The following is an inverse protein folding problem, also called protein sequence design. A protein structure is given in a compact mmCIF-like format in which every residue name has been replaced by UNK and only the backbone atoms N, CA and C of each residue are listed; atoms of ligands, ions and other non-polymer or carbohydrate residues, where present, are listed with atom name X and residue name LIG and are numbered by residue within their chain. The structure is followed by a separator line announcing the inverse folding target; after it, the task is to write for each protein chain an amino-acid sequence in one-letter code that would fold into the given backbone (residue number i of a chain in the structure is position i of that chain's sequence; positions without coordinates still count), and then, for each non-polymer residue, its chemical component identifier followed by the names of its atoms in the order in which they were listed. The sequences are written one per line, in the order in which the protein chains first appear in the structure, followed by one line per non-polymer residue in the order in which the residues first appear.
data_IF_000024689750
#
_entry.id   IF_000024689750
#
_cell.length_a   1.000
_cell.length_b   1.000
_cell.length_c   1.000
_cell.angle_alpha   90.00
_cell.angle_beta   90.00
_cell.angle_gamma   90.00
#
_symmetry.space_group_name_H-M   'P 1'
#
loop_
_entity.id
_entity.type
_entity.pdbx_description
1 polymer ?
#
# COMPACT_ATOMS: atom_id res chain seq x y z
N UNK A 1 -49.00 -8.90 -5.63
CA UNK A 1 -49.10 -8.02 -4.40
C UNK A 1 -49.19 -9.03 -3.32
N UNK A 2 -49.92 -9.86 -3.51
CA UNK A 2 -49.99 -11.18 -2.72
C UNK A 2 -48.63 -12.33 -2.84
N UNK A 3 -48.35 -12.15 -4.26
CA UNK A 3 -47.17 -13.52 -4.58
C UNK A 3 -46.31 -12.83 -3.56
N UNK A 4 -45.56 -11.39 -3.06
CA UNK A 4 -44.57 -11.27 -2.72
C UNK A 4 -44.52 -11.23 -1.15
N UNK A 5 -46.00 -11.63 -0.20
CA UNK A 5 -46.10 -11.67 0.78
C UNK A 5 -46.18 -13.81 1.42
N UNK A 6 -46.23 -14.57 0.74
CA UNK A 6 -46.01 -15.83 0.98
C UNK A 6 -44.97 -16.99 0.98
N UNK A 7 -44.07 -16.09 1.12
CA UNK A 7 -42.80 -16.97 1.47
C UNK A 7 -41.94 -18.35 1.27
N UNK A 8 -42.27 -18.65 -0.21
CA UNK A 8 -41.59 -19.51 -0.69
C UNK A 8 -40.83 -19.38 -1.83
N UNK A 9 -39.77 -18.72 -1.78
CA UNK A 9 -38.89 -19.15 -2.83
C UNK A 9 -37.26 -19.12 -2.99
N UNK A 10 -36.60 -20.36 -3.38
CA UNK A 10 -35.05 -20.54 -3.04
C UNK A 10 -34.44 -20.22 -3.98
N UNK A 11 -35.16 -18.71 -4.76
CA UNK A 11 -34.09 -17.49 -5.68
C UNK A 11 -34.35 -16.78 -4.56
N UNK A 12 -34.58 -16.14 -3.16
CA UNK A 12 -34.42 -15.06 -2.87
C UNK A 12 -32.92 -15.33 -2.23
N UNK A 13 -32.28 -16.38 -2.44
CA UNK A 13 -30.48 -16.36 -1.95
C UNK A 13 -29.46 -15.87 -2.55
N UNK A 14 -29.72 -15.65 -4.21
CA UNK A 14 -29.15 -15.19 -4.94
C UNK A 14 -28.97 -13.65 -5.25
N UNK A 15 -30.17 -13.20 -4.72
CA UNK A 15 -30.53 -11.67 -5.30
C UNK A 15 -30.63 -10.53 -4.67
N UNK A 16 -30.45 -11.04 -3.16
CA UNK A 16 -30.43 -10.45 -2.10
C UNK A 16 -29.96 -9.18 -2.05
N UNK A 17 -28.66 -9.00 -2.63
CA UNK A 17 -27.62 -8.25 -2.75
C UNK A 17 -27.74 -6.93 -4.19
N UNK A 18 -28.36 -7.35 -4.63
CA UNK A 18 -28.50 -6.64 -6.33
C UNK A 18 -29.38 -4.94 -5.85
N UNK A 19 -30.41 -5.46 -4.62
CA UNK A 19 -30.56 -3.90 -4.15
C UNK A 19 -29.51 -2.87 -4.04
N UNK A 20 -28.84 -3.67 -3.17
CA UNK A 20 -27.76 -2.72 -2.33
C UNK A 20 -26.52 -2.28 -3.54
N UNK A 21 -26.36 -3.24 -4.96
CA UNK A 21 -25.42 -2.46 -5.62
C UNK A 21 -26.38 -1.86 -6.98
N UNK A 22 -27.71 -2.09 -7.22
CA UNK A 22 -28.07 -1.03 -7.72
C UNK A 22 -28.49 0.51 -7.31
N UNK A 23 -28.80 0.55 -5.98
CA UNK A 23 -28.72 1.89 -5.14
C UNK A 23 -27.42 2.36 -5.55
N UNK A 24 -26.22 1.35 -4.33
CA UNK A 24 -25.67 2.53 -5.01
C UNK A 24 -24.50 2.81 -5.54
N UNK A 25 -24.73 2.17 -7.01
CA UNK A 25 -24.46 2.65 -8.27
C UNK A 25 -25.74 3.98 -8.68
N UNK A 26 -26.57 4.12 -8.53
CA UNK A 26 -27.71 4.57 -8.86
C UNK A 26 -26.96 6.39 -8.17
N UNK A 27 -27.04 6.22 -6.94
CA UNK A 27 -26.04 7.00 -5.86
C UNK A 27 -24.86 8.19 -6.42
N UNK A 28 -24.10 7.24 -6.79
CA UNK A 28 -22.49 7.30 -7.56
C UNK A 28 -23.04 7.97 -8.79
N UNK A 29 -23.52 7.74 -9.93
CA UNK A 29 -23.42 8.13 -10.81
C UNK A 29 -24.49 8.75 -10.97
N UNK A 30 -26.02 8.40 -11.08
CA UNK A 30 -26.87 8.78 -11.48
C UNK A 30 -28.26 9.77 -10.62
N UNK A 31 -27.68 9.98 -9.36
CA UNK A 31 -27.92 10.69 -8.39
C UNK A 31 -29.32 12.20 -8.71
N UNK A 32 -28.45 12.78 -9.80
CA UNK A 32 -29.08 13.97 -10.36
C UNK A 32 -30.18 13.40 -11.96
N UNK A 33 -30.27 12.13 -11.91
CA UNK A 33 -31.62 11.79 -12.28
C UNK A 33 -32.90 11.06 -11.66
N UNK A 34 -32.29 11.15 -10.08
CA UNK A 34 -33.68 10.46 -9.19
C UNK A 34 -34.22 11.55 -8.41
N UNK A 35 -35.37 10.82 -8.02
CA UNK A 35 -36.74 11.66 -7.68
C UNK A 35 -35.83 11.68 -5.95
N UNK A 36 -36.96 12.41 -5.37
CA UNK A 36 -36.02 12.53 -3.64
C UNK A 36 -36.30 11.14 -3.07
N UNK A 37 -37.82 10.91 -3.56
CA UNK A 37 -38.02 9.36 -3.08
C UNK A 37 -37.40 8.24 -3.36
N UNK A 38 -36.57 8.20 -4.63
CA UNK A 38 -35.53 7.06 -5.08
C UNK A 38 -34.51 7.47 -4.04
N UNK A 39 -34.10 8.64 -3.89
CA UNK A 39 -33.00 8.80 -2.92
C UNK A 39 -33.03 8.55 -1.88
N UNK A 40 -34.02 8.55 -0.98
CA UNK A 40 -34.40 8.22 0.28
C UNK A 40 -34.98 6.71 -0.23
N UNK A 41 -35.31 5.97 -0.51
CA UNK A 41 -34.81 4.85 -1.10
C UNK A 41 -33.53 3.98 -1.12
N UNK A 42 -33.05 4.69 -2.03
CA UNK A 42 -31.66 4.02 -2.17
C UNK A 42 -30.94 4.28 -0.87
N UNK A 43 -31.22 5.20 -0.30
CA UNK A 43 -30.12 5.44 1.25
C UNK A 43 -30.86 4.35 2.18
N UNK A 44 -31.88 4.30 2.47
CA UNK A 44 -32.04 3.31 3.18
C UNK A 44 -31.58 1.79 3.08
N UNK A 45 -31.73 1.37 1.80
CA UNK A 45 -31.32 0.09 1.35
C UNK A 45 -29.54 0.37 1.44
N UNK A 46 -29.29 1.48 1.04
CA UNK A 46 -27.16 1.69 1.18
C UNK A 46 -27.30 1.03 2.85
N UNK A 47 -28.02 1.83 3.73
CA UNK A 47 -28.07 2.12 5.46
C UNK A 47 -27.96 0.82 5.87
N UNK A 48 -29.19 -0.34 5.46
CA UNK A 48 -29.32 -1.15 5.91
C UNK A 48 -28.08 -2.29 5.38
N UNK A 49 -27.36 -2.64 4.36
CA UNK A 49 -26.28 -3.08 4.27
C UNK A 49 -25.13 -2.88 4.46
N UNK A 50 -24.94 -1.98 5.10
CA UNK A 50 -23.77 -1.03 6.12
C UNK A 50 -23.92 -1.56 7.36
N UNK A 51 -25.09 -1.35 8.15
CA UNK A 51 -25.62 -2.22 9.30
C UNK A 51 -24.89 -3.70 9.80
N UNK A 52 -24.72 -4.24 8.54
CA UNK A 52 -24.52 -5.88 8.74
C UNK A 52 -22.41 -5.78 9.16
N UNK A 53 -21.93 -4.71 8.60
CA UNK A 53 -20.48 -4.49 9.21
C UNK A 53 -20.13 -4.66 10.72
N UNK A 54 -21.53 -3.83 11.54
CA UNK A 54 -21.45 -4.07 12.80
C UNK A 54 -22.17 -5.03 13.52
N UNK A 55 -22.87 -6.19 12.74
CA UNK A 55 -23.36 -7.42 13.49
C UNK A 55 -22.91 -8.21 14.04
N UNK A 56 -23.02 -8.81 15.15
CA UNK A 56 -22.24 -9.93 15.78
C UNK A 56 -22.52 -11.39 14.85
N UNK A 57 -23.26 -11.62 13.92
CA UNK A 57 -23.56 -12.68 13.04
C UNK A 57 -23.19 -12.47 11.44
N UNK A 58 -22.73 -10.94 11.53
CA UNK A 58 -22.11 -11.23 10.45
C UNK A 58 -21.19 -11.78 9.97
N UNK A 59 -21.08 -12.67 8.69
CA UNK A 59 -19.98 -13.60 8.10
C UNK A 59 -19.55 -12.94 6.51
N UNK A 60 -18.33 -12.42 6.19
CA UNK A 60 -18.53 -11.89 4.67
C UNK A 60 -19.34 -12.85 3.42
N UNK A 61 -19.70 -12.68 2.58
CA UNK A 61 -20.02 -13.38 1.69
C UNK A 61 -19.91 -12.52 0.36
N UNK A 62 -19.40 -13.14 -0.64
CA UNK A 62 -19.16 -12.64 -1.95
C UNK A 62 -20.01 -11.94 -2.64
N UNK A 63 -19.89 -10.67 -2.65
CA UNK A 63 -20.85 -9.92 -3.23
C UNK A 63 -22.13 -9.53 -2.33
N UNK A 64 -21.99 -9.33 -1.29
CA UNK A 64 -23.54 -9.51 -0.36
C UNK A 64 -23.93 -7.50 -0.32
N UNK A 65 -23.18 -7.39 -1.27
CA UNK A 65 -23.61 -5.63 -1.08
C UNK A 65 -22.62 -5.00 -0.18
N UNK A 66 -21.76 -5.44 0.58
CA UNK A 66 -21.51 -4.07 1.49
C UNK A 66 -20.39 -3.50 0.93
N UNK A 67 -19.48 -4.17 0.34
CA UNK A 67 -18.46 -3.18 -0.58
C UNK A 67 -19.24 -2.20 -1.69
N UNK A 68 -19.80 -2.72 -1.72
CA UNK A 68 -20.62 -1.66 -2.75
C UNK A 68 -21.63 -0.29 -2.15
N UNK A 69 -21.83 -0.91 -0.83
CA UNK A 69 -22.51 0.21 0.15
C UNK A 69 -21.46 1.21 0.32
N UNK A 70 -20.62 0.78 1.13
CA UNK A 70 -19.41 1.51 1.33
C UNK A 70 -18.77 2.77 0.64
N UNK A 71 -18.93 2.16 -0.76
CA UNK A 71 -18.04 2.88 -2.16
C UNK A 71 -19.13 4.16 -1.70
N UNK A 72 -20.49 4.23 -1.84
CA UNK A 72 -21.41 4.80 -1.73
C UNK A 72 -21.35 5.83 -0.55
N UNK A 73 -20.99 5.88 0.23
CA UNK A 73 -21.36 6.68 1.37
C UNK A 73 -20.43 8.03 0.59
N UNK A 74 -19.18 8.28 0.28
CA UNK A 74 -18.83 9.51 -0.25
C UNK A 74 -20.33 10.40 -1.00
N UNK A 75 -21.26 9.65 -1.44
CA UNK A 75 -22.12 10.45 -2.50
C UNK A 75 -23.27 11.00 -1.56
N UNK A 76 -23.52 9.75 -0.52
CA UNK A 76 -24.36 10.15 0.56
C UNK A 76 -24.12 11.61 1.37
N UNK A 77 -22.92 11.28 1.74
CA UNK A 77 -22.01 12.49 2.57
C UNK A 77 -22.67 13.86 1.65
N UNK A 78 -22.24 13.60 0.30
CA UNK A 78 -22.49 15.19 -0.41
C UNK A 78 -23.83 15.35 -1.06
N UNK A 79 -24.89 14.17 -0.80
CA UNK A 79 -26.46 14.53 -0.56
C UNK A 79 -27.27 15.11 0.38
N UNK A 80 -26.71 14.34 1.69
CA UNK A 80 -27.09 14.51 3.14
C UNK A 80 -26.28 14.84 4.23
N UNK A 81 -25.31 15.86 4.05
CA UNK A 81 -24.86 17.03 4.62
C UNK A 81 -24.88 16.62 6.29
N UNK A 82 -26.16 17.09 6.55
CA UNK A 82 -26.94 17.02 7.62
C UNK A 82 -26.53 14.97 8.71
N UNK A 83 -26.44 14.32 7.77
CA UNK A 83 -26.02 13.11 8.25
C UNK A 83 -24.59 12.16 8.44
N UNK A 84 -23.77 13.67 7.95
CA UNK A 84 -22.49 13.28 7.34
C UNK A 84 -21.53 12.53 8.89
N UNK A 85 -21.59 13.58 9.73
CA UNK A 85 -20.86 12.58 11.31
C UNK A 85 -21.26 10.83 11.20
N UNK A 86 -22.36 10.47 11.13
CA UNK A 86 -23.21 9.33 11.33
C UNK A 86 -22.55 8.84 10.04
N UNK A 87 -21.69 8.95 8.77
CA UNK A 87 -21.33 8.29 7.49
C UNK A 87 -19.64 7.90 7.66
N UNK A 88 -19.30 9.55 8.66
CA UNK A 88 -17.78 9.34 9.02
C UNK A 88 -17.41 8.07 10.16
N UNK A 89 -18.54 8.32 11.17
CA UNK A 89 -18.79 7.20 11.89
C UNK A 89 -18.50 5.57 11.30
N UNK A 90 -19.77 5.62 10.48
CA UNK A 90 -19.63 3.80 9.73
C UNK A 90 -18.34 4.06 9.50
N UNK A 91 -17.48 4.77 8.48
CA UNK A 91 -16.27 4.68 7.89
C UNK A 91 -15.37 4.56 8.57
N UNK A 92 -14.95 5.13 9.41
CA UNK A 92 -13.97 5.19 10.69
C UNK A 92 -14.02 3.74 11.43
N UNK A 93 -15.33 3.55 11.71
CA UNK A 93 -15.31 2.14 12.65
C UNK A 93 -14.91 0.94 11.93
N UNK A 94 -15.21 1.13 10.20
CA UNK A 94 -15.42 -0.25 9.06
C UNK A 94 -13.70 -0.32 9.17
N UNK A 95 -13.06 0.86 9.18
CA UNK A 95 -11.28 0.79 9.10
C UNK A 95 -11.02 -0.05 10.02
N UNK A 96 -11.48 -0.02 11.37
CA UNK A 96 -11.19 -1.38 12.47
C UNK A 96 -11.27 -2.78 12.13
N UNK A 97 -11.92 -3.07 11.12
CA UNK A 97 -12.29 -4.14 10.49
C UNK A 97 -11.40 -4.79 9.65
N UNK A 98 -10.00 -5.53 10.14
CA UNK A 98 -8.77 -6.36 9.36
C UNK A 98 -9.29 -7.25 9.05
N UNK A 99 -10.26 -7.44 9.07
CA UNK A 99 -10.50 -9.43 8.60
C UNK A 99 -10.13 -9.26 6.77
N UNK A 100 -9.67 -10.17 6.54
CA UNK A 100 -8.96 -10.74 5.00
C UNK A 100 -10.22 -10.99 4.72
N UNK A 101 -10.07 -11.02 3.25
CA UNK A 101 -11.80 -11.65 2.39
C UNK A 101 -10.54 -12.48 1.47
N UNK A 102 -10.31 -13.66 1.75
CA UNK A 102 -9.30 -14.46 0.79
C UNK A 102 -8.18 -13.24 0.32
N UNK A 103 -7.37 -13.72 -0.32
CA UNK A 103 -6.04 -13.31 -0.94
C UNK A 103 -6.63 -11.85 -2.00
N UNK A 104 -8.10 -11.46 -1.83
CA UNK A 104 -8.38 -10.14 -2.66
C UNK A 104 -8.25 -9.00 -2.05
N UNK A 105 -8.71 -8.73 -0.92
CA UNK A 105 -8.58 -7.82 0.42
C UNK A 105 -9.01 -7.43 1.80
N UNK A 106 -9.12 -6.46 2.37
CA UNK A 106 -9.62 -6.84 3.87
C UNK A 106 -11.09 -5.49 3.78
N UNK A 107 -11.48 -5.59 4.97
CA UNK A 107 -12.73 -4.88 5.00
C UNK A 107 -12.92 -3.16 5.36
N UNK A 108 -11.50 -3.20 5.53
CA UNK A 108 -11.07 -1.66 6.16
C UNK A 108 -10.33 -1.27 4.40
N UNK A 109 -10.40 -1.99 3.72
CA UNK A 109 -9.72 -1.35 2.57
C UNK A 109 -10.77 -1.35 1.56
N UNK A 110 -12.03 -1.51 1.91
CA UNK A 110 -13.66 -0.59 1.12
C UNK A 110 -13.23 0.80 1.39
N UNK A 111 -13.13 1.00 2.43
CA UNK A 111 -13.11 2.50 3.24
C UNK A 111 -12.16 3.32 2.04
N UNK A 112 -10.52 2.92 2.11
CA UNK A 112 -9.74 3.09 1.79
C UNK A 112 -10.14 3.64 0.33
N UNK A 113 -10.29 2.37 -0.40
CA UNK A 113 -11.01 2.83 -1.87
C UNK A 113 -11.80 3.71 -2.27
N UNK A 114 -12.66 4.08 -0.92
CA UNK A 114 -14.36 5.17 -1.50
C UNK A 114 -13.27 6.36 -1.53
N UNK A 115 -12.63 6.62 -0.54
CA UNK A 115 -11.51 8.13 -0.10
C UNK A 115 -11.15 8.29 -1.49
N UNK A 116 -10.40 7.21 -1.91
CA UNK A 116 -9.69 7.17 -3.54
C UNK A 116 -10.67 7.44 -4.75
N UNK A 117 -11.31 6.89 -5.00
CA UNK A 117 -12.07 6.22 -6.05
C UNK A 117 -13.37 7.78 -6.15
N UNK A 118 -14.00 8.39 -5.03
CA UNK A 118 -14.21 9.24 -5.01
C UNK A 118 -13.47 10.79 -5.07
N UNK A 119 -12.10 10.99 -5.34
CA UNK A 119 -11.07 11.88 -5.04
C UNK A 119 -11.35 12.48 -3.39
N UNK A 120 -11.78 12.22 -2.84
CA UNK A 120 -12.42 12.42 -1.56
C UNK A 120 -11.88 13.64 -0.71
N UNK A 121 -10.59 13.62 -0.72
CA UNK A 121 -9.55 14.67 -0.25
C UNK A 121 -9.68 16.10 -0.96
N UNK A 122 -9.67 16.05 -2.30
CA UNK A 122 -10.35 16.78 -3.21
C UNK A 122 -11.63 17.32 -3.51
N UNK A 123 -12.72 16.36 -3.04
CA UNK A 123 -14.41 17.13 -3.50
C UNK A 123 -14.50 17.18 -1.54
N UNK A 124 -14.26 16.86 -1.20
CA UNK A 124 -14.47 17.04 0.91
C UNK A 124 -13.24 16.76 1.48
N UNK A 125 -12.50 17.78 1.69
CA UNK A 125 -11.04 17.66 2.59
C UNK A 125 -11.37 17.44 3.92
N UNK A 126 -12.52 18.32 4.89
CA UNK A 126 -12.71 18.03 5.81
C UNK A 126 -13.22 16.87 6.27
N UNK A 127 -14.25 16.16 5.14
CA UNK A 127 -14.65 14.58 5.92
C UNK A 127 -13.40 13.85 5.56
N UNK A 128 -12.66 13.82 4.73
CA UNK A 128 -11.58 12.75 4.51
C UNK A 128 -10.82 12.82 6.11
N UNK A 129 -10.10 14.25 6.48
CA UNK A 129 -9.42 14.51 7.36
C UNK A 129 -10.08 14.14 8.85
N UNK A 130 -11.29 14.17 8.88
CA UNK A 130 -12.37 13.62 9.87
C UNK A 130 -12.08 11.84 9.98
N UNK A 131 -12.06 11.42 8.93
CA UNK A 131 -12.17 9.99 9.02
C UNK A 131 -10.87 9.72 9.32
N UNK A 132 -9.57 10.40 9.05
CA UNK A 132 -8.41 10.11 9.08
C UNK A 132 -7.86 10.17 10.57
N UNK A 133 -8.42 11.47 10.88
CA UNK A 133 -8.23 12.03 12.69
C UNK A 133 -8.92 11.33 13.44
N UNK A 134 -10.23 10.80 13.19
CA UNK A 134 -11.14 9.64 13.85
C UNK A 134 -10.67 8.88 13.94
N UNK A 135 -9.85 7.72 12.99
CA UNK A 135 -9.18 6.34 12.66
C UNK A 135 -7.88 6.73 13.70
N UNK A 136 -7.28 7.69 13.75
CA UNK A 136 -6.51 7.75 14.70
C UNK A 136 -6.14 7.70 16.23
N UNK A 137 -7.15 8.49 16.44
CA UNK A 137 -7.66 8.81 17.96
C UNK A 137 -8.41 7.90 18.55
N UNK A 138 -9.41 6.82 17.54
CA UNK A 138 -10.51 5.92 18.32
C UNK A 138 -9.40 4.43 18.00
N UNK A 139 -8.68 4.39 17.45
CA UNK A 139 -7.92 3.14 17.10
C UNK A 139 -7.45 2.28 17.88
N UNK A 140 -6.41 3.02 19.35
CA UNK A 140 -6.00 3.02 20.13
C UNK A 140 -7.25 2.77 21.32
N UNK A 141 -8.00 3.21 21.84
CA UNK A 141 -8.84 2.95 22.39
C UNK A 141 -9.87 1.58 22.36
N UNK A 142 -10.27 1.36 21.01
CA UNK A 142 -10.92 -0.05 20.64
C UNK A 142 -9.82 -0.97 20.73
N UNK A 143 -8.46 -0.88 20.34
CA UNK A 143 -7.55 -1.65 20.92
C UNK A 143 -7.63 -2.03 22.04
N UNK A 144 -7.50 -1.10 23.22
CA UNK A 144 -7.76 -1.73 24.78
C UNK A 144 -9.00 -2.06 25.10
N UNK A 145 -10.33 -1.63 24.27
CA UNK A 145 -11.13 -2.06 25.08
C UNK A 145 -11.88 -3.72 24.34
N UNK A 146 -10.66 -4.39 23.49
CA UNK A 146 -10.90 -5.68 22.88
C UNK A 146 -9.78 -6.13 24.37
N UNK A 147 -8.69 -5.95 24.16
CA UNK A 147 -7.80 -6.56 25.57
C UNK A 147 -8.20 -6.30 26.84
N UNK A 148 -8.88 -5.92 27.15
CA UNK A 148 -9.81 -5.92 28.09
C UNK A 148 -10.97 -7.01 28.23
N UNK A 149 -11.44 -7.30 27.43
CA UNK A 149 -12.35 -8.28 27.24
C UNK A 149 -11.63 -9.19 26.74
N UNK A 150 -11.11 -9.76 26.50
CA UNK A 150 -10.13 -10.63 25.97
C UNK A 150 -9.45 -11.25 27.31
N UNK A 151 -8.98 -10.26 28.29
CA UNK A 151 -8.46 -11.07 29.35
C UNK A 151 -9.81 -11.36 30.60
N UNK A 152 -10.46 -10.82 30.52
CA UNK A 152 -11.34 -11.23 31.13
C UNK A 152 -12.36 -12.53 30.93
N UNK A 153 -12.46 -12.68 29.44
CA UNK A 153 -13.85 -13.91 28.88
C UNK A 153 -12.96 -14.75 27.91
N UNK A 154 -11.55 -14.83 28.08
CA UNK A 154 -10.37 -15.39 27.35
C UNK A 154 -10.85 -15.90 26.26
N UNK A 155 -11.01 -17.12 25.77
CA UNK A 155 -10.53 -17.39 24.23
C UNK A 155 -12.07 -17.43 23.59
N UNK A 156 -12.47 -17.42 22.40
CA UNK A 156 -13.81 -16.79 21.86
C UNK A 156 -14.08 -15.66 20.98
N UNK A 157 -15.25 -15.60 20.48
CA UNK A 157 -16.07 -14.68 19.89
C UNK A 157 -16.13 -13.45 20.94
N UNK A 158 -15.68 -12.21 20.75
CA UNK A 158 -16.09 -10.89 21.12
C UNK A 158 -17.23 -10.36 20.10
N UNK A 159 -18.28 -10.37 21.00
CA UNK A 159 -19.58 -9.39 20.15
C UNK A 159 -18.37 -7.82 19.68
N UNK A 160 -19.05 -7.35 18.17
CA UNK A 160 -19.16 -6.15 17.92
C UNK A 160 -19.90 -5.37 18.75
N UNK A 161 -20.83 -5.68 18.70
CA UNK A 161 -22.02 -4.59 19.31
C UNK A 161 -21.80 -4.06 20.52
N UNK A 162 -21.05 -5.01 21.51
CA UNK A 162 -20.19 -4.39 22.79
C UNK A 162 -19.27 -4.01 22.71
N UNK A 163 -18.55 -4.26 21.95
CA UNK A 163 -17.32 -3.38 21.41
C UNK A 163 -17.78 -1.91 21.46
N UNK A 164 -18.77 -1.77 20.31
CA UNK A 164 -19.44 -0.17 19.94
C UNK A 164 -20.06 0.32 21.27
N UNK A 165 -21.17 -0.48 21.99
CA UNK A 165 -21.52 0.50 22.99
C UNK A 165 -20.37 0.79 24.26
N UNK A 166 -19.63 0.01 23.95
CA UNK A 166 -18.33 0.70 25.25
C UNK A 166 -17.44 1.50 24.53
N UNK A 167 -17.34 1.57 23.54
CA UNK A 167 -16.27 2.83 22.09
C UNK A 167 -17.46 3.79 22.88
N UNK A 168 -18.65 3.80 22.31
CA UNK A 168 -19.98 4.70 22.38
C UNK A 168 -19.61 6.15 24.07
N UNK A 169 -19.42 4.75 24.85
CA UNK A 169 -19.71 5.16 26.18
C UNK A 169 -18.71 5.86 26.67
N UNK A 170 -17.21 5.85 26.30
CA UNK A 170 -16.25 6.12 26.48
C UNK A 170 -16.00 7.31 25.85
N UNK A 171 -16.27 7.10 24.26
CA UNK A 171 -16.16 8.71 23.59
C UNK A 171 -17.51 9.75 23.63
N UNK A 172 -18.40 9.32 24.67
CA UNK A 172 -19.87 9.99 24.62
C UNK A 172 -19.80 11.68 24.07
N UNK A 173 -18.39 12.36 24.56
CA UNK A 173 -18.56 13.45 23.83
C UNK A 173 -17.68 13.69 22.77
N UNK A 174 -16.92 12.55 22.05
CA UNK A 174 -16.22 12.67 20.82
C UNK A 174 -17.26 13.45 19.70
N UNK A 175 -16.77 14.03 18.89
CA UNK A 175 -17.64 14.02 17.82
C UNK A 175 -16.12 14.25 16.50
N UNK A 176 -16.81 13.66 15.18
CA UNK A 176 -15.74 14.03 14.01
C UNK A 176 -16.14 15.23 13.59
N UNK A 177 -16.67 16.61 13.88
CA UNK A 177 -17.38 17.77 13.15
C UNK A 177 -15.14 18.71 13.59
N UNK A 178 -15.02 18.43 14.48
CA UNK A 178 -13.59 19.17 15.35
C UNK A 178 -12.86 18.68 16.07
N UNK A 179 -11.97 17.18 15.20
CA UNK A 179 -11.13 16.39 15.61
C UNK A 179 -9.67 17.52 16.03
N UNK A 180 -9.55 17.66 17.26
CA UNK A 180 -8.06 17.94 17.50
C UNK A 180 -6.78 16.87 17.47
N UNK A 181 -5.94 17.15 16.78
CA UNK A 181 -4.62 16.34 16.40
C UNK A 181 -3.82 17.30 16.91
N UNK A 182 -2.74 16.52 17.60
CA UNK A 182 -1.89 16.46 17.97
C UNK A 182 -0.43 15.39 17.43
N UNK A 183 0.72 15.76 16.82
CA UNK A 183 1.35 14.41 16.00
C UNK A 183 1.89 13.54 17.17
N UNK A 184 1.60 14.02 18.58
CA UNK A 184 1.83 12.51 19.52
C UNK A 184 1.13 11.67 19.60
N UNK A 185 -0.38 11.75 18.82
CA UNK A 185 -1.38 11.06 18.45
C UNK A 185 -1.22 9.71 18.17
N UNK A 186 -0.49 9.92 17.62
CA UNK A 186 0.26 8.56 16.40
C UNK A 186 1.16 7.75 17.50
N UNK A 187 1.41 8.31 18.33
CA UNK A 187 2.65 7.30 18.89
C UNK A 187 2.07 5.51 19.64
N UNK A 188 1.03 6.01 20.18
CA UNK A 188 0.40 4.41 20.56
C UNK A 188 -0.06 3.98 19.50
N UNK A 189 0.15 4.05 17.77
CA UNK A 189 -0.03 3.02 16.64
C UNK A 189 0.87 2.60 16.64
N UNK A 190 0.43 0.89 15.80
CA UNK A 190 1.61 -0.09 15.73
C UNK A 190 1.72 0.28 13.93
N UNK A 191 2.60 -0.81 13.90
CA UNK A 191 2.74 -0.72 11.92
C UNK A 191 1.61 -1.11 11.55
N UNK A 192 0.90 -1.70 11.59
CA UNK A 192 -0.81 -2.34 11.00
C UNK A 192 -1.82 -1.08 11.13
N UNK A 193 -1.53 -0.42 12.24
CA UNK A 193 -2.25 0.63 12.10
C UNK A 193 -1.87 2.15 11.58
N UNK A 194 -0.56 1.98 11.20
CA UNK A 194 0.14 3.26 10.58
C UNK A 194 -0.12 2.94 8.53
N UNK A 195 -0.06 1.76 8.44
CA UNK A 195 -0.26 1.43 7.28
C UNK A 195 -1.80 1.79 6.71
N UNK A 196 -2.94 1.71 7.81
CA UNK A 196 -4.04 2.32 7.01
C UNK A 196 -3.54 3.61 7.35
N UNK A 197 -3.28 4.32 8.02
CA UNK A 197 -3.15 5.71 8.07
C UNK A 197 -2.50 6.34 7.15
N UNK A 198 -0.96 5.78 6.56
CA UNK A 198 -0.67 6.01 5.37
C UNK A 198 -1.34 6.08 3.79
N UNK A 199 -2.51 4.92 4.14
CA UNK A 199 -3.04 4.67 3.05
C UNK A 199 -4.27 5.76 2.23
N UNK A 200 -4.56 6.15 3.82
CA UNK A 200 -5.69 7.07 3.74
C UNK A 200 -4.71 8.76 3.17
N UNK A 201 -3.93 8.80 3.39
CA UNK A 201 -3.24 10.48 3.00
C UNK A 201 -3.02 10.06 1.21
N UNK A 202 -3.39 11.35 0.37
CA UNK A 202 -2.48 10.99 -0.67
C UNK A 202 -1.38 11.45 -0.88
N UNK A 203 -0.54 10.33 -1.49
CA UNK A 203 0.95 10.54 -2.00
C UNK A 203 1.33 11.73 -2.73
N UNK A 204 0.48 13.10 -3.14
CA UNK A 204 1.34 13.82 -3.83
C UNK A 204 0.71 14.94 -2.68
N UNK A 205 0.57 14.41 -1.08
CA UNK A 205 0.13 15.73 -0.12
C UNK A 205 0.57 16.76 0.05
N UNK A 206 0.40 17.97 0.00
CA UNK A 206 1.13 19.13 0.68
C UNK A 206 1.26 20.12 2.05
N UNK A 207 0.35 18.87 3.10
CA UNK A 207 -0.70 19.19 3.74
C UNK A 207 0.88 18.90 4.91
N UNK A 208 1.04 19.72 5.71
CA UNK A 208 2.31 19.69 6.98
C UNK A 208 1.65 19.01 7.60
N UNK A 209 0.67 18.37 8.17
CA UNK A 209 0.43 17.59 9.39
C UNK A 209 0.42 16.16 8.71
N UNK A 210 -0.15 15.80 7.60
CA UNK A 210 0.55 14.96 6.33
C UNK A 210 1.94 14.82 6.41
N UNK A 211 2.64 15.29 6.16
CA UNK A 211 4.12 15.22 6.02
C UNK A 211 4.92 15.22 7.71
N UNK A 212 4.48 15.62 8.81
CA UNK A 212 4.66 15.31 9.84
C UNK A 212 4.18 14.04 10.14
N UNK A 213 3.03 13.32 10.00
CA UNK A 213 2.88 11.92 10.01
C UNK A 213 3.99 10.80 9.52
N UNK A 214 4.03 11.40 8.09
CA UNK A 214 5.22 10.27 7.31
C UNK A 214 6.64 10.45 8.22
N UNK A 215 7.10 11.65 8.34
CA UNK A 215 8.49 12.18 9.30
C UNK A 215 8.28 10.88 10.10
N UNK A 216 7.39 11.21 11.13
CA UNK A 216 6.83 10.29 12.65
C UNK A 216 6.86 8.97 12.49
N UNK A 217 6.14 8.55 10.93
CA UNK A 217 5.95 7.03 11.27
C UNK A 217 7.05 6.33 10.85
N UNK A 218 8.14 6.90 9.83
CA UNK A 218 8.46 5.83 9.00
C UNK A 218 10.08 5.56 9.93
N UNK A 219 10.65 5.77 10.25
CA UNK A 219 11.54 5.48 11.47
C UNK A 219 11.20 4.19 11.95
N UNK A 220 9.41 3.80 12.78
CA UNK A 220 9.52 2.44 13.13
C UNK A 220 8.84 1.66 12.02
N UNK A 221 8.26 1.89 10.96
CA UNK A 221 7.89 1.36 9.50
C UNK A 221 9.01 0.93 8.93
N UNK A 222 10.15 1.07 9.05
CA UNK A 222 11.15 1.11 8.12
C UNK A 222 12.11 -0.11 8.90
N UNK A 223 12.34 0.01 10.30
CA UNK A 223 12.70 -1.04 11.27
C UNK A 223 12.24 -2.24 11.19
N UNK A 224 11.17 -2.22 11.27
CA UNK A 224 9.96 -3.25 11.35
C UNK A 224 9.55 -3.77 10.00
N UNK A 225 9.55 -3.06 8.62
CA UNK A 225 9.21 -3.81 7.69
C UNK A 225 10.61 -4.40 6.83
N UNK A 226 11.59 -3.37 6.94
CA UNK A 226 13.03 -4.01 6.48
C UNK A 226 13.69 -5.16 6.88
N UNK A 227 13.63 -5.76 8.00
CA UNK A 227 13.74 -6.92 8.87
C UNK A 227 13.43 -8.39 7.79
N UNK A 228 14.74 -9.07 8.01
CA UNK A 228 14.57 -10.54 7.36
C UNK A 228 13.24 -11.21 8.27
N UNK A 229 12.72 -11.76 7.47
CA UNK A 229 11.11 -12.37 7.91
C UNK A 229 11.82 -13.39 8.98
N UNK A 230 12.80 -14.16 8.99
CA UNK A 230 13.10 -14.90 10.19
C UNK A 230 13.16 -14.64 11.53
N UNK A 231 14.01 -13.28 11.23
CA UNK A 231 14.53 -12.31 12.21
C UNK A 231 13.07 -11.97 13.33
N UNK A 232 12.08 -11.02 12.09
CA UNK A 232 10.44 -10.08 12.08
C UNK A 232 9.82 -11.07 13.18
N UNK A 233 9.60 -12.90 12.87
CA UNK A 233 9.01 -13.68 13.37
C UNK A 233 9.05 -14.22 14.82
N UNK A 234 10.51 -14.14 14.79
CA UNK A 234 11.42 -14.46 16.15
C UNK A 234 10.76 -13.65 17.41
N UNK A 235 11.01 -11.92 16.93
CA UNK A 235 11.10 -10.84 17.84
C UNK A 235 9.48 -10.33 18.12
N UNK A 236 8.52 -10.41 16.82
CA UNK A 236 7.74 -9.89 17.01
C UNK A 236 6.30 -10.83 17.66
N UNK A 237 6.73 -12.28 17.86
CA UNK A 237 5.74 -13.09 18.10
C UNK A 237 4.67 -13.08 16.83
N UNK A 238 4.45 -12.54 15.61
CA UNK A 238 3.72 -11.72 15.17
C UNK A 238 3.25 -13.13 13.96
N UNK A 239 2.53 -13.58 13.99
CA UNK A 239 1.94 -14.88 12.70
C UNK A 239 1.04 -14.13 11.51
N UNK A 240 0.79 -12.54 11.65
CA UNK A 240 0.44 -11.40 10.78
C UNK A 240 0.53 -11.73 9.53
N UNK A 241 0.00 -11.51 8.64
CA UNK A 241 0.28 -11.55 6.89
C UNK A 241 1.31 -10.37 6.76
N UNK A 242 2.53 -10.35 7.46
CA UNK A 242 3.61 -9.04 7.17
C UNK A 242 3.72 -8.86 5.48
N UNK A 243 3.75 -9.60 4.96
CA UNK A 243 3.74 -9.58 3.65
C UNK A 243 3.67 -8.43 2.85
N UNK A 244 1.87 -8.81 2.93
CA UNK A 244 0.97 -8.11 2.25
C UNK A 244 1.07 -6.40 3.24
N UNK A 245 1.32 -6.22 4.39
CA UNK A 245 1.64 -4.87 5.00
C UNK A 245 2.76 -4.58 4.61
N UNK A 246 4.05 -4.98 3.72
CA UNK A 246 5.40 -4.60 3.36
C UNK A 246 4.81 -4.11 1.80
N UNK A 247 3.95 -5.02 1.16
CA UNK A 247 3.07 -4.63 -0.30
C UNK A 247 2.51 -3.34 0.04
N UNK A 248 1.98 -3.09 0.88
CA UNK A 248 1.35 -1.56 0.49
C UNK A 248 1.94 -0.46 1.32
N UNK A 249 2.82 -0.46 2.46
CA UNK A 249 3.51 0.33 3.06
C UNK A 249 4.57 0.70 2.14
N UNK A 250 5.25 -0.18 1.00
CA UNK A 250 6.45 -0.23 0.02
C UNK A 250 6.04 0.74 -0.83
N UNK A 251 4.47 0.39 -1.65
CA UNK A 251 4.17 1.03 -2.60
C UNK A 251 3.68 2.47 -2.53
N UNK A 252 2.92 2.65 -1.14
CA UNK A 252 2.45 3.67 -0.49
C UNK A 252 3.66 4.75 -0.41
N UNK A 253 5.09 4.69 0.39
CA UNK A 253 6.03 4.88 -0.20
C UNK A 253 6.52 5.70 -1.09
N UNK A 254 6.48 4.71 -2.09
CA UNK A 254 7.20 4.87 -3.04
C UNK A 254 6.60 5.59 -4.17
N UNK A 255 4.90 5.61 -4.63
CA UNK A 255 4.63 6.83 -4.58
C UNK A 255 4.61 8.13 -4.18
N UNK A 256 4.73 8.04 -2.78
CA UNK A 256 4.77 9.17 -1.42
C UNK A 256 6.06 9.82 -2.60
N UNK A 257 7.34 9.59 -2.43
CA UNK A 257 8.73 9.92 -2.40
C UNK A 257 8.82 10.21 -3.51
N UNK A 258 8.55 10.09 -4.67
CA UNK A 258 8.48 10.34 -5.79
C UNK A 258 7.44 11.38 -6.36
N UNK A 259 7.30 11.57 -5.65
CA UNK A 259 6.10 12.90 -5.34
C UNK A 259 6.71 14.26 -4.57
N UNK A 260 7.67 13.98 -3.60
CA UNK A 260 8.24 15.39 -3.02
C UNK A 260 9.25 15.83 -4.07
N UNK A 261 9.27 17.10 -3.37
CA UNK A 261 10.63 17.84 -3.95
C UNK A 261 12.05 17.58 -3.72
N UNK A 262 13.16 17.16 -4.22
CA UNK A 262 14.56 16.97 -4.13
C UNK A 262 14.79 17.38 -2.45
N UNK A 263 14.79 18.69 -2.16
CA UNK A 263 14.92 19.40 -0.64
C UNK A 263 14.44 18.05 0.19
N UNK A 264 13.62 17.47 0.01
CA UNK A 264 12.50 16.70 0.79
C UNK A 264 13.39 15.40 1.13
N UNK A 265 13.26 15.02 0.14
CA UNK A 265 13.64 13.69 -0.40
C UNK A 265 14.50 12.69 0.62
N UNK A 266 15.25 13.76 0.98
CA UNK A 266 16.63 13.10 1.96
C UNK A 266 16.19 12.55 3.12
N UNK A 267 14.89 13.35 3.70
CA UNK A 267 15.07 13.38 5.59
C UNK A 267 13.78 12.51 5.28
N UNK A 268 12.82 11.78 4.03
CA UNK A 268 12.01 10.88 4.10
C UNK A 268 12.84 9.11 3.58
N UNK A 269 13.60 9.47 3.13
CA UNK A 269 14.68 8.47 2.41
C UNK A 269 15.47 7.88 3.83
N UNK A 270 15.97 8.79 4.35
CA UNK A 270 16.85 7.80 5.39
C UNK A 270 17.04 7.13 6.09
N UNK A 271 15.20 6.88 6.73
CA UNK A 271 14.69 5.95 8.14
C UNK A 271 14.81 4.60 7.28
N UNK A 272 14.92 4.44 5.65
CA UNK A 272 14.68 3.13 4.99
C UNK A 272 16.25 2.82 4.32
N UNK A 273 16.83 3.73 3.82
CA UNK A 273 18.40 3.49 3.86
C UNK A 273 19.27 3.03 4.49
N UNK A 274 19.04 3.69 6.04
CA UNK A 274 19.67 2.93 7.39
C UNK A 274 19.18 1.92 7.83
N UNK A 275 18.25 1.04 7.22
CA UNK A 275 18.00 -0.29 7.63
C UNK A 275 17.55 -1.25 6.42
N UNK A 276 18.71 -0.79 5.21
CA UNK A 276 18.99 -1.96 4.52
C UNK A 276 19.77 -2.59 4.88
N UNK A 277 19.35 -4.16 4.50
CA UNK A 277 20.03 -5.09 4.39
C UNK A 277 19.97 -5.82 2.95
N UNK A 278 20.83 -6.90 2.90
CA UNK A 278 20.95 -8.05 1.44
C UNK A 278 19.28 -8.77 2.19
N UNK A 279 18.26 -8.76 1.88
CA UNK A 279 17.36 -9.53 1.90
C UNK A 279 16.19 -9.24 1.08
N UNK A 280 14.96 -10.09 1.34
CA UNK A 280 13.96 -10.22 0.25
C UNK A 280 13.37 -8.91 0.36
N UNK A 281 13.58 -8.15 1.25
CA UNK A 281 12.35 -6.83 1.82
C UNK A 281 12.70 -5.55 1.26
N UNK A 282 14.41 -5.79 1.31
CA UNK A 282 15.02 -4.75 0.46
C UNK A 282 15.10 -4.98 -1.19
N UNK A 283 14.79 -5.50 -1.20
CA UNK A 283 14.56 -6.17 -3.22
C UNK A 283 13.28 -5.65 -3.06
N UNK A 284 12.35 -5.82 -2.57
CA UNK A 284 11.19 -5.79 -2.94
C UNK A 284 10.40 -4.03 -2.36
N UNK A 285 10.98 -3.35 -1.65
CA UNK A 285 11.01 -1.78 -1.62
C UNK A 285 11.77 -1.20 -2.45
N UNK A 286 12.44 -1.42 -3.51
CA UNK A 286 13.36 -1.24 -4.25
C UNK A 286 12.48 -1.05 -5.53
N UNK A 287 11.91 -1.93 -5.70
CA UNK A 287 10.85 -2.90 -7.04
C UNK A 287 10.02 -1.52 -6.85
N UNK A 288 9.49 -1.67 -5.75
CA UNK A 288 8.19 -1.19 -5.78
C UNK A 288 8.31 0.60 -6.23
N UNK A 289 9.57 0.89 -5.99
CA UNK A 289 9.87 2.44 -5.83
C UNK A 289 10.08 2.52 -7.51
N UNK A 290 10.22 1.39 -8.93
CA UNK A 290 10.59 1.61 -9.96
C UNK A 290 8.78 1.43 -11.04
N UNK A 291 8.47 0.42 -9.78
CA UNK A 291 7.18 0.24 -10.22
C UNK A 291 6.10 1.63 -10.00
N UNK A 292 6.16 2.69 -9.14
CA UNK A 292 6.19 3.73 -8.76
C UNK A 292 6.29 4.77 -10.05
N UNK A 293 7.73 4.93 -10.60
CA UNK A 293 8.08 5.66 -11.43
C UNK A 293 7.59 5.24 -13.12
N UNK A 294 6.98 3.51 -13.27
CA UNK A 294 6.59 3.17 -14.44
C UNK A 294 5.34 4.08 -14.57
N UNK A 295 4.76 3.94 -13.19
CA UNK A 295 3.11 4.85 -13.17
C UNK A 295 3.29 6.16 -13.35
N UNK A 296 4.32 6.92 -12.44
CA UNK A 296 4.23 8.50 -12.40
C UNK A 296 4.74 9.57 -13.26
N UNK A 297 5.55 8.06 -13.86
CA UNK A 297 6.96 9.35 -14.63
C UNK A 297 7.32 10.19 -14.02
N UNK A 298 7.66 10.05 -13.19
CA UNK A 298 8.74 11.21 -12.12
C UNK A 298 10.19 11.11 -12.58
N UNK A 299 10.32 11.29 -13.31
CA UNK A 299 11.70 11.08 -13.81
C UNK A 299 12.89 11.43 -12.83
N UNK A 300 12.92 12.71 -12.27
CA UNK A 300 13.76 13.93 -11.94
C UNK A 300 13.92 13.12 -10.12
N UNK A 301 12.77 12.89 -9.88
CA UNK A 301 12.91 12.37 -8.61
C UNK A 301 13.06 11.14 -8.31
N UNK A 302 13.05 10.43 -9.41
CA UNK A 302 13.69 8.53 -9.30
C UNK A 302 15.04 8.71 -9.61
N UNK A 303 15.58 9.34 -10.13
CA UNK A 303 16.94 9.41 -10.44
C UNK A 303 17.80 10.38 -8.75
N UNK A 304 17.22 11.05 -8.71
CA UNK A 304 16.93 11.64 -7.41
C UNK A 304 17.46 10.29 -6.03
N UNK A 305 16.57 9.98 -6.12
CA UNK A 305 16.32 8.94 -5.26
C UNK A 305 17.56 7.51 -5.24
N UNK A 306 17.10 7.02 -6.97
CA UNK A 306 18.61 6.13 -7.17
C UNK A 306 19.85 6.26 -6.61
N UNK A 307 20.69 7.65 -7.22
CA UNK A 307 21.35 8.27 -6.35
C UNK A 307 22.03 7.84 -4.87
N UNK A 308 20.99 8.87 -4.33
CA UNK A 308 20.94 8.55 -2.68
C UNK A 308 21.30 6.89 -2.31
N UNK A 309 20.20 6.09 -3.08
CA UNK A 309 20.49 4.83 -2.79
C UNK A 309 21.89 3.85 -3.11
N UNK A 310 22.52 4.65 -3.97
CA UNK A 310 23.70 3.56 -4.46
C UNK A 310 24.88 3.86 -3.63
N UNK A 311 25.09 4.19 -2.63
CA UNK A 311 26.49 4.02 -1.50
C UNK A 311 26.24 3.16 -1.08
N UNK A 312 24.84 3.20 -0.40
CA UNK A 312 24.61 1.64 0.63
C UNK A 312 24.34 0.28 -0.32
N UNK A 313 24.01 0.16 -1.41
CA UNK A 313 23.52 -0.95 -2.46
C UNK A 313 25.21 -1.17 -2.44
N UNK A 314 26.33 -0.18 -2.30
CA UNK A 314 27.56 -0.62 -3.11
C UNK A 314 28.04 -1.03 -1.17
N UNK A 315 27.61 -0.28 0.06
CA UNK A 315 28.63 -1.16 1.08
C UNK A 315 27.71 -2.78 1.02
N UNK A 316 26.11 -2.45 0.49
CA UNK A 316 25.67 -4.46 0.90
C UNK A 316 27.24 -5.38 -0.26
N UNK A 317 27.25 -4.69 -0.94
CA UNK A 317 28.14 -5.46 -2.34
C UNK A 317 29.69 -5.94 -1.52
N UNK A 318 29.85 -5.76 0.00
CA UNK A 318 31.04 -5.77 0.09
C UNK A 318 30.58 -7.37 1.02
N UNK A 319 29.92 -8.09 0.85
CA UNK A 319 29.66 -9.22 1.26
C UNK A 319 29.07 -10.40 0.65
N UNK A 320 29.58 -10.53 -0.71
CA UNK A 320 28.53 -11.48 -1.56
C UNK A 320 28.04 -12.44 -1.98
N UNK A 321 28.30 -13.47 0.03
CA UNK A 321 27.50 -14.72 0.24
C UNK A 321 26.34 -14.58 0.66
N UNK A 322 25.84 -13.59 0.69
CA UNK A 322 24.56 -13.39 1.41
C UNK A 322 23.47 -13.83 0.42
N UNK A 323 22.57 -14.79 0.72
CA UNK A 323 21.50 -15.02 -0.42
C UNK A 323 20.53 -14.22 -0.92
N UNK A 324 20.00 -13.10 -0.31
CA UNK A 324 19.43 -12.23 -1.30
C UNK A 324 19.97 -10.63 -1.58
N UNK A 325 21.49 -10.56 -1.87
CA UNK A 325 22.36 -9.11 -1.89
C UNK A 325 21.20 -9.87 -3.63
N UNK A 326 21.93 -10.84 -4.37
CA UNK A 326 21.13 -11.06 -6.07
C UNK A 326 19.73 -9.57 -6.40
N UNK A 327 18.90 -10.39 -5.75
CA UNK A 327 17.76 -9.94 -6.01
C UNK A 327 17.86 -8.26 -5.60
N UNK A 328 18.15 -7.61 -4.58
CA UNK A 328 18.34 -6.50 -4.30
C UNK A 328 19.61 -5.93 -5.56
N UNK A 329 20.40 -6.32 -6.10
CA UNK A 329 21.04 -6.21 -7.14
C UNK A 329 20.27 -5.87 -8.90
N UNK A 330 19.43 -6.97 -8.89
CA UNK A 330 18.66 -7.31 -9.96
C UNK A 330 17.27 -6.00 -10.01
N UNK A 331 17.09 -5.76 -8.52
CA UNK A 331 16.33 -4.56 -8.77
C UNK A 331 17.11 -3.69 -8.64
N UNK A 332 17.89 -3.31 -8.23
CA UNK A 332 18.32 -1.83 -8.13
C UNK A 332 19.13 -1.85 -9.59
N UNK A 333 19.17 -2.90 -10.08
CA UNK A 333 20.44 -2.17 -12.16
C UNK A 333 18.86 -2.35 -12.93
N UNK A 334 17.79 -2.61 -12.49
CA UNK A 334 16.64 -2.44 -13.55
C UNK A 334 16.53 -3.82 -14.03
N UNK A 335 17.12 -4.53 -13.41
CA UNK A 335 17.15 -6.40 -14.23
C UNK A 335 15.52 -6.87 -13.62
N UNK A 336 14.74 -5.98 -13.68
CA UNK A 336 13.14 -6.79 -13.71
C UNK A 336 12.54 -7.26 -14.50
N UNK A 337 11.80 -8.00 -14.37
CA UNK A 337 11.29 -8.90 -15.10
C UNK A 337 9.60 -7.89 -16.13
N UNK A 338 10.65 -7.31 -16.80
CA UNK A 338 9.73 -6.40 -18.07
C UNK A 338 9.12 -7.35 -18.98
N UNK A 339 7.70 -6.59 -19.69
CA UNK A 339 6.71 -7.54 -20.39
C UNK A 339 7.95 -7.43 -21.36
N UNK A 340 7.28 -8.84 -22.00
CA UNK A 340 8.05 -9.45 -23.48
C UNK A 340 7.59 -8.35 -24.65
N UNK A 341 8.72 -8.15 -25.17
CA UNK A 341 9.01 -7.02 -26.26
C UNK A 341 9.37 -5.69 -26.00
N UNK A 342 9.14 -5.29 -24.80
CA UNK A 342 9.93 -3.65 -24.31
C UNK A 342 11.43 -3.99 -24.41
N UNK A 343 11.69 -2.82 -25.52
CA UNK A 343 13.31 -2.39 -25.77
C UNK A 343 13.53 -1.29 -25.39
N UNK A 344 12.93 -0.33 -24.44
CA UNK A 344 12.76 0.86 -24.17
C UNK A 344 12.41 1.14 -22.50
N UNK A 345 12.48 1.91 -22.39
CA UNK A 345 12.13 2.37 -20.73
C UNK A 345 12.05 4.11 -20.65
N UNK A 346 11.16 4.70 -20.23
CA UNK A 346 11.28 5.96 -20.64
C UNK A 346 12.38 6.58 -19.59
N UNK A 347 12.41 6.31 -18.64
CA UNK A 347 13.28 7.05 -17.57
C UNK A 347 14.95 6.61 -17.85
N UNK A 348 14.89 5.11 -18.54
CA UNK A 348 16.33 5.29 -18.70
C UNK A 348 16.88 5.84 -20.36
N UNK A 349 17.68 7.27 -19.54
CA UNK A 349 18.34 7.70 -21.05
C UNK A 349 20.10 7.41 -20.64
N UNK A 350 20.02 8.95 -21.57
CA UNK A 350 21.83 8.46 -21.76
C UNK A 350 22.89 9.63 -20.31
N UNK A 351 21.54 10.12 -19.99
CA UNK A 351 22.24 10.52 -18.87
C UNK A 351 22.39 9.81 -17.32
N UNK A 352 22.03 8.63 -17.51
CA UNK A 352 21.52 7.74 -16.60
C UNK A 352 22.11 6.68 -16.91
N UNK A 353 23.14 6.88 -17.60
CA UNK A 353 23.84 5.64 -17.89
C UNK A 353 25.39 5.59 -16.91
N UNK A 354 25.45 6.49 -16.01
CA UNK A 354 26.57 6.37 -15.01
C UNK A 354 26.14 5.72 -14.07
N UNK A 355 24.90 5.11 -13.88
CA UNK A 355 24.67 3.72 -13.26
C UNK A 355 25.44 2.59 -13.71
N UNK A 356 25.32 2.36 -14.36
CA UNK A 356 26.04 0.80 -14.89
C UNK A 356 27.61 1.12 -15.38
N UNK A 357 27.89 2.58 -15.62
CA UNK A 357 29.66 3.28 -15.39
C UNK A 357 29.85 2.85 -14.07
N UNK A 358 29.30 3.14 -12.91
CA UNK A 358 30.05 2.90 -11.74
C UNK A 358 29.74 1.72 -11.27
N UNK A 359 28.66 0.68 -11.24
CA UNK A 359 28.09 -0.36 -11.24
C UNK A 359 29.59 -1.58 -11.99
N UNK A 360 29.82 -1.52 -12.92
CA UNK A 360 30.91 -1.95 -13.46
C UNK A 360 32.19 -1.91 -12.84
N UNK A 361 32.12 -0.84 -12.72
CA UNK A 361 33.90 -0.40 -12.12
C UNK A 361 33.77 -1.07 -10.56
N UNK A 362 32.81 -0.75 -9.69
CA UNK A 362 32.86 -0.57 -8.26
C UNK A 362 32.41 -1.93 -7.82
N UNK A 363 31.29 -2.41 -8.50
CA UNK A 363 31.04 -3.60 -7.77
C UNK A 363 30.80 -5.06 -8.80
N UNK A 364 31.48 -4.64 -10.10
CA UNK A 364 31.20 -5.63 -11.42
C UNK A 364 32.09 -7.16 -10.93
N UNK A 365 32.60 -7.04 -9.93
CA UNK A 365 33.01 -8.34 -9.31
C UNK A 365 31.71 -9.57 -8.61
N UNK A 366 30.48 -8.91 -8.78
CA UNK A 366 29.33 -9.55 -8.48
C UNK A 366 28.78 -9.83 -9.60
N UNK A 367 28.42 -11.99 -9.84
CA UNK A 367 27.56 -11.78 -10.83
C UNK A 367 26.63 -11.28 -11.36
N UNK A 368 25.61 -11.08 -10.41
CA UNK A 368 24.74 -10.31 -10.34
C UNK A 368 24.77 -8.93 -11.16
N UNK A 369 25.67 -8.37 -11.22
CA UNK A 369 25.77 -6.89 -11.83
C UNK A 369 25.91 -7.57 -13.32
N UNK A 370 27.06 -8.40 -13.49
CA UNK A 370 26.62 -8.59 -15.49
C UNK A 370 25.73 -9.14 -15.30
N UNK A 371 24.78 -10.02 -14.94
CA UNK A 371 23.19 -10.65 -15.56
C UNK A 371 22.44 -9.46 -15.68
N UNK A 372 22.73 -8.19 -14.33
CA UNK A 372 21.76 -7.78 -14.87
C UNK A 372 22.10 -6.67 -15.88
N UNK A 373 23.27 -6.22 -16.46
CA UNK A 373 23.19 -5.14 -17.01
C UNK A 373 23.12 -6.00 -18.77
N UNK A 374 23.58 -7.10 -18.82
CA UNK A 374 23.30 -7.68 -19.84
C UNK A 374 21.41 -8.42 -20.59
N UNK A 375 20.90 -8.13 -19.21
CA UNK A 375 19.59 -8.11 -19.29
C UNK A 375 19.24 -7.45 -19.43
N UNK A 376 19.72 -6.33 -19.18
CA UNK A 376 18.56 -4.47 -19.51
C UNK A 376 19.36 -4.58 -20.89
N UNK A 377 20.79 -4.45 -21.72
CA UNK A 377 20.34 -4.68 -23.13
C UNK A 377 19.95 -5.58 -23.45
N UNK A 378 19.37 -6.67 -23.47
CA UNK A 378 18.27 -6.91 -24.37
C UNK A 378 16.58 -6.78 -23.55
N UNK A 379 16.60 -5.73 -23.22
CA UNK A 379 15.32 -5.52 -23.04
C UNK A 379 15.25 -3.89 -22.72
N UNK A 380 14.91 -3.24 -21.45
CA UNK A 380 14.62 -1.77 -21.75
C UNK A 380 16.06 -0.80 -22.02
N UNK A 381 17.14 -1.56 -21.82
CA UNK A 381 18.12 -0.50 -22.37
C UNK A 381 18.65 -0.85 -23.77
N UNK A 382 18.19 -1.69 -24.80
CA UNK A 382 18.61 -2.14 -26.42
C UNK A 382 19.34 -0.67 -27.07
N UNK A 383 18.77 0.51 -26.70
CA UNK A 383 19.65 1.81 -27.41
C UNK A 383 20.50 2.16 -26.74
N UNK A 384 21.06 1.18 -25.46
CA UNK A 384 22.93 1.40 -25.30
C UNK A 384 23.41 0.24 -25.52
N UNK A 385 23.36 -0.62 -26.44
CA UNK A 385 24.20 -1.82 -26.55
C UNK A 385 25.61 -1.36 -26.93
N UNK A 386 25.76 -0.14 -27.63
CA UNK A 386 27.13 0.28 -27.96
C UNK A 386 27.68 1.02 -26.64
N UNK A 387 27.30 1.35 -25.77
CA UNK A 387 27.81 1.84 -24.63
C UNK A 387 27.63 0.39 -23.34
N UNK A 388 26.91 -0.72 -23.74
CA UNK A 388 27.10 -1.82 -23.12
C UNK A 388 28.45 -2.19 -22.99
N UNK A 389 28.99 -2.55 -24.22
CA UNK A 389 30.02 -3.11 -25.05
C UNK A 389 31.45 -3.10 -24.04
N UNK A 390 31.37 -1.86 -23.35
CA UNK A 390 32.40 -0.91 -22.20
C UNK A 390 32.05 -1.68 -21.23
N UNK A 391 30.55 -1.62 -20.60
CA UNK A 391 30.40 -1.98 -19.23
C UNK A 391 30.93 -3.75 -19.34
N UNK A 392 30.16 -4.30 -20.03
CA UNK A 392 30.53 -5.85 -19.82
C UNK A 392 31.96 -6.05 -20.29
N UNK A 393 32.93 -5.63 -20.92
CA UNK A 393 34.51 -5.52 -21.12
C UNK A 393 35.01 -5.69 -19.85
N UNK A 394 34.75 -4.19 -19.17
CA UNK A 394 34.79 -3.65 -17.69
C UNK A 394 34.68 -4.97 -16.60
N UNK A 395 33.59 -5.67 -16.79
CA UNK A 395 33.63 -6.22 -15.67
C UNK A 395 34.59 -7.78 -15.97
N UNK A 396 34.79 -8.26 -16.94
CA UNK A 396 35.11 -9.61 -17.45
C UNK A 396 36.62 -9.39 -17.33
N UNK A 397 36.96 -8.04 -17.69
CA UNK A 397 38.93 -8.03 -17.94
C UNK A 397 39.37 -7.82 -16.63
N UNK A 398 38.14 -7.20 -15.80
CA UNK A 398 39.02 -6.88 -14.22
C UNK A 398 38.57 -7.65 -13.42
N UNK A 399 37.37 -8.81 -13.40
CA UNK A 399 37.52 -9.58 -12.50
C UNK A 399 37.96 -11.45 -13.19
N UNK A 400 38.76 -11.64 -13.92
CA UNK A 400 39.62 -12.67 -14.48
C UNK A 400 38.47 -14.08 -13.28
N UNK A 401 38.17 -14.19 -12.23
CA UNK A 401 37.93 -15.25 -11.10
C UNK A 401 36.21 -14.98 -11.12
N UNK A 402 35.70 -14.49 -12.22
CA UNK A 402 34.51 -14.19 -12.34
C UNK A 402 34.02 -15.93 -12.33
N UNK A 403 33.76 -16.98 -11.81
CA UNK A 403 33.62 -18.09 -12.09
C UNK A 403 32.37 -18.47 -12.71
N UNK A 404 32.48 -18.92 -14.37
CA UNK A 404 31.25 -19.07 -15.10
C UNK A 404 30.09 -19.92 -14.77
N UNK A 405 30.86 -20.89 -14.05
CA UNK A 405 29.66 -21.67 -13.20
C UNK A 405 28.70 -21.02 -12.42
N UNK A 406 29.07 -20.31 -11.24
CA UNK A 406 28.11 -19.26 -10.58
C UNK A 406 27.55 -18.32 -11.12
N UNK A 407 27.72 -18.21 -12.60
CA UNK A 407 26.72 -17.16 -13.39
C UNK A 407 25.48 -17.90 -13.39
N UNK A 408 24.23 -16.93 -13.02
CA UNK A 408 22.99 -17.24 -13.28
C UNK A 408 22.36 -17.60 -14.81
N UNK A 409 21.46 -18.52 -14.58
CA UNK A 409 21.32 -19.42 -15.37
C UNK A 409 20.95 -18.82 -17.35
N UNK A 410 20.66 -17.79 -17.28
CA UNK A 410 20.04 -17.10 -18.15
C UNK A 410 21.32 -15.92 -18.81
N UNK A 411 22.28 -16.32 -18.09
CA UNK A 411 23.12 -14.55 -18.13
C UNK A 411 24.21 -15.56 -19.60
N UNK A 412 24.65 -16.44 -19.78
CA UNK A 412 25.44 -17.11 -21.33
C UNK A 412 23.96 -16.66 -21.87
N UNK A 413 23.03 -17.37 -22.32
CA UNK A 413 21.73 -16.60 -23.29
C UNK A 413 21.71 -14.86 -23.46
N UNK A 414 21.33 -14.57 -22.53
CA UNK A 414 21.18 -13.50 -22.57
C UNK A 414 23.21 -12.40 -23.37
N UNK A 415 23.88 -13.33 -23.21
CA UNK A 415 25.71 -12.72 -23.85
C UNK A 415 25.50 -13.08 -25.25
N UNK A 416 24.66 -14.27 -25.40
CA UNK A 416 24.63 -14.87 -27.12
C UNK A 416 23.62 -14.41 -27.79
N UNK A 417 22.67 -13.52 -26.85
CA UNK A 417 21.22 -12.75 -27.65
C UNK A 417 21.90 -11.57 -27.99
N UNK A 418 22.57 -10.86 -27.14
CA UNK A 418 23.74 -9.50 -27.20
C UNK A 418 24.56 -9.58 -28.63
N UNK A 419 25.07 -10.75 -28.69
CA UNK A 419 26.17 -10.91 -29.60
C UNK A 419 25.46 -11.04 -31.18
#
# INVERSE_FOLDING_TARGET
IEELTSGQNEMRMFDYSIPAFSCSKLMIEYKDKLSKEDKDFCKEIIHSSLSNLFADDYNYQISDGVEASVHAIPALINEYPEEAENYVSIMVLSLFDETPIGEYKRICDYVIESIHKAKLWKQNAKVAQSILFGYIKLKPIYKNIIEKIRKEKGWGRISKSSIIEKLDKINSDFTFENISFDIHDIAPLDIHDLEIVLQLIPSDTKDKIHLDIYEKSLPLLASWLLKDRRSYKYDSGDKSNIYLLRRHVFKNFAYFILQREESEIDAFLKPFIASFSSTEETASFIEQIVIAEDSLKKQEQFWYVWNKLYPKIKELCGNPKVYHLREVIWNYLLALKWNDGVEDWHSLKKENLSLYTNSSKEIGNIPAVLYSIVRVLNSIGTNFKDEGIDWIYTIVSNNNSLNFHDLESNTLYYLEKFS
#
